data_IF_837931008436
#
_entry.id   IF_837931008436
#
_cell.length_a   1.000
_cell.length_b   1.000
_cell.length_c   1.000
_cell.angle_alpha   90.00
_cell.angle_beta   90.00
_cell.angle_gamma   90.00
#
_symmetry.space_group_name_H-M   'P 1'
#
loop_
_entity.id
_entity.type
_entity.pdbx_description
1 polymer ?
#
# COMPACT_ATOMS: atom_id res chain seq x y z
N UNK A 1 -11.70 -15.49 2.71
CA UNK A 1 -12.05 -14.42 2.01
C UNK A 1 -12.22 -14.22 0.60
N UNK A 2 -13.63 -13.34 0.08
CA UNK A 2 -14.12 -13.18 -1.37
C UNK A 2 -12.81 -12.69 -2.20
N UNK A 3 -12.20 -12.66 -2.95
CA UNK A 3 -11.37 -11.86 -3.47
C UNK A 3 -12.59 -12.12 -5.35
N UNK A 4 -13.38 -11.46 -5.01
CA UNK A 4 -14.73 -11.16 -6.20
C UNK A 4 -15.85 -9.88 -5.71
N UNK A 5 -16.09 -9.54 -6.67
CA UNK A 5 -17.13 -8.44 -6.78
C UNK A 5 -17.93 -8.40 -8.03
N UNK A 6 -18.85 -7.57 -8.21
CA UNK A 6 -20.50 -7.89 -9.06
C UNK A 6 -20.34 -5.79 -9.04
N UNK A 7 -20.03 -6.14 -10.74
CA UNK A 7 -19.91 -4.55 -10.99
C UNK A 7 -20.61 -4.62 -12.63
N UNK A 8 -21.38 -3.61 -12.76
CA UNK A 8 -22.59 -3.33 -13.97
C UNK A 8 -22.66 -4.89 -14.66
N UNK A 9 -23.64 -5.37 -13.14
CA UNK A 9 -24.05 -6.95 -13.78
C UNK A 9 -23.14 -8.07 -14.43
N UNK A 10 -21.72 -7.62 -14.20
CA UNK A 10 -20.46 -8.27 -14.57
C UNK A 10 -19.91 -8.90 -13.06
N UNK A 11 -19.41 -10.28 -13.03
CA UNK A 11 -18.81 -10.33 -12.14
C UNK A 11 -17.47 -10.71 -12.14
N UNK A 12 -16.11 -10.34 -11.62
CA UNK A 12 -14.92 -10.35 -11.54
C UNK A 12 -14.65 -10.79 -10.13
N UNK A 13 -13.68 -11.84 -10.59
CA UNK A 13 -12.62 -12.56 -9.58
C UNK A 13 -11.49 -12.50 -9.72
N UNK A 14 -10.41 -12.51 -8.71
CA UNK A 14 -9.36 -12.96 -8.73
C UNK A 14 -8.58 -13.67 -8.23
N UNK A 15 -7.78 -14.51 -8.68
CA UNK A 15 -7.04 -15.57 -8.26
C UNK A 15 -6.86 -16.01 -6.66
N UNK A 16 -6.09 -14.88 -7.10
CA UNK A 16 -4.95 -14.60 -5.86
C UNK A 16 -4.17 -13.13 -5.17
N UNK A 17 -4.08 -12.54 -4.25
CA UNK A 17 -3.22 -11.28 -3.81
C UNK A 17 -2.57 -10.51 -4.83
N UNK A 18 -1.75 -11.63 -5.38
CA UNK A 18 -0.76 -10.70 -6.48
C UNK A 18 -1.24 -10.17 -7.59
N UNK A 19 -2.32 -10.64 -8.46
CA UNK A 19 -3.31 -10.75 -9.37
C UNK A 19 -4.27 -9.53 -8.58
N UNK A 20 -4.83 -10.00 -7.83
CA UNK A 20 -5.32 -8.90 -7.04
C UNK A 20 -4.54 -7.33 -7.30
N UNK A 21 -3.40 -7.02 -6.50
CA UNK A 21 -2.72 -6.19 -6.36
C UNK A 21 -2.23 -5.93 -8.04
N UNK A 22 -1.77 -6.17 -8.51
CA UNK A 22 -1.24 -6.01 -9.74
C UNK A 22 -2.37 -5.36 -10.73
N UNK A 23 -3.81 -5.84 -10.99
CA UNK A 23 -4.85 -5.40 -11.70
C UNK A 23 -5.90 -4.51 -11.32
N UNK A 24 -5.32 -3.98 -9.59
CA UNK A 24 -5.58 -2.44 -9.00
C UNK A 24 -5.12 -1.85 -9.23
N UNK A 25 -3.28 -1.45 -10.14
CA UNK A 25 -2.23 -0.42 -10.47
C UNK A 25 -3.13 0.21 -11.15
N UNK A 26 -2.93 1.75 -11.53
CA UNK A 26 -3.30 2.26 -12.70
C UNK A 26 -2.52 1.48 -13.98
N UNK A 27 -2.75 2.38 -15.10
CA UNK A 27 -2.18 1.85 -16.19
C UNK A 27 -0.83 2.12 -16.32
N UNK A 28 0.44 0.83 -16.93
CA UNK A 28 2.13 1.16 -16.27
C UNK A 28 1.82 -0.21 -17.96
N UNK A 29 3.18 0.01 -18.70
CA UNK A 29 3.22 -0.11 -19.77
C UNK A 29 4.25 -1.81 -19.24
N UNK A 30 4.87 -1.91 -18.12
CA UNK A 30 5.31 -2.70 -17.37
C UNK A 30 4.75 -3.97 -17.01
N UNK A 31 3.47 -3.56 -16.06
CA UNK A 31 2.72 -4.55 -15.31
C UNK A 31 1.49 -5.41 -16.94
N UNK A 32 1.57 -4.86 -17.90
CA UNK A 32 1.24 -5.32 -19.47
C UNK A 32 1.55 -6.24 -19.76
N UNK A 33 3.20 -5.82 -19.92
CA UNK A 33 4.13 -6.94 -20.62
C UNK A 33 3.98 -7.85 -19.59
N UNK A 34 4.42 -8.18 -17.90
CA UNK A 34 4.39 -8.59 -17.18
C UNK A 34 2.93 -9.98 -17.15
N UNK A 35 2.01 -9.51 -18.05
CA UNK A 35 0.87 -10.30 -18.31
C UNK A 35 0.31 -9.74 -16.40
N UNK A 36 0.56 -8.98 -15.62
CA UNK A 36 -0.31 -8.22 -14.31
C UNK A 36 -1.44 -7.27 -14.19
N UNK A 37 -1.29 -6.66 -15.59
CA UNK A 37 -1.91 -5.45 -15.42
C UNK A 37 -3.74 -5.80 -15.41
N UNK A 38 -4.74 -4.75 -15.53
CA UNK A 38 -5.73 -4.99 -15.59
C UNK A 38 -6.21 -4.96 -17.18
N UNK A 39 -6.98 -5.98 -18.34
CA UNK A 39 -7.03 -5.50 -19.59
C UNK A 39 -8.21 -4.28 -19.42
N UNK A 40 -9.34 -3.90 -18.46
CA UNK A 40 -10.28 -2.84 -18.90
C UNK A 40 -10.25 -2.25 -17.60
N UNK A 41 -10.05 -1.01 -18.06
CA UNK A 41 -10.55 -0.04 -16.96
C UNK A 41 -11.62 -0.28 -16.18
N UNK A 42 -12.49 -1.48 -16.41
CA UNK A 42 -13.93 -1.53 -15.42
C UNK A 42 -13.34 -2.74 -14.61
N UNK A 43 -12.29 -3.73 -15.09
CA UNK A 43 -11.83 -4.38 -14.48
C UNK A 43 -11.02 -3.91 -13.47
N UNK A 44 -10.05 -3.06 -13.42
CA UNK A 44 -8.81 -1.95 -12.74
C UNK A 44 -10.15 -1.66 -11.27
N UNK A 45 -11.13 -1.18 -11.91
CA UNK A 45 -12.06 -0.02 -11.04
C UNK A 45 -12.65 -1.57 -10.06
N UNK A 46 -12.84 -2.66 -10.29
CA UNK A 46 -13.31 -3.71 -9.89
C UNK A 46 -12.32 -4.80 -8.47
N UNK A 47 -11.45 -4.47 -9.52
CA UNK A 47 -10.17 -4.58 -8.03
C UNK A 47 -9.32 -3.61 -7.38
N UNK A 48 -9.67 -2.38 -7.68
CA UNK A 48 -9.59 -1.48 -6.07
C UNK A 48 -10.79 -1.66 -5.80
N UNK A 49 -12.01 -1.84 -5.72
CA UNK A 49 -13.06 -2.34 -4.96
C UNK A 49 -12.77 -3.29 -4.14
N UNK A 50 -12.42 -4.85 -4.53
CA UNK A 50 -12.04 -5.53 -4.05
C UNK A 50 -10.83 -5.26 -2.96
N UNK A 51 -9.76 -5.04 -3.67
CA UNK A 51 -8.65 -4.08 -2.51
C UNK A 51 -9.48 -3.31 -1.50
N UNK A 52 -9.96 -2.88 -1.80
CA UNK A 52 -10.42 -1.31 -0.52
C UNK A 52 -11.26 -2.31 0.49
N UNK A 53 -11.83 -3.72 0.25
CA UNK A 53 -12.38 -4.88 1.43
C UNK A 53 -11.27 -5.74 2.10
N UNK A 54 -10.05 -5.49 1.03
CA UNK A 54 -9.31 -6.52 1.94
C UNK A 54 -8.81 -5.86 3.43
N UNK A 55 -8.65 -6.81 4.04
CA UNK A 55 -7.85 -6.46 5.64
C UNK A 55 -6.86 -6.68 5.47
N UNK A 56 -5.94 -6.13 6.42
CA UNK A 56 -4.26 -5.40 6.30
C UNK A 56 -3.36 -6.94 6.63
N UNK A 57 -4.29 -7.97 7.57
CA UNK A 57 -3.28 -9.29 7.67
C UNK A 57 -3.56 -9.80 6.78
N UNK A 58 -4.35 -10.02 5.85
CA UNK A 58 -4.10 -10.74 4.62
C UNK A 58 -3.10 -10.61 3.81
N UNK A 59 -3.01 -9.10 3.79
CA UNK A 59 -1.99 -8.54 3.15
C UNK A 59 -0.31 -9.32 3.56
N UNK A 60 -0.35 -9.50 4.98
CA UNK A 60 1.06 -9.48 5.84
C UNK A 60 0.97 -11.36 5.88
N UNK A 61 -0.18 -11.99 5.65
CA UNK A 61 -0.06 -13.46 5.32
C UNK A 61 0.21 -13.69 3.97
N UNK A 62 -0.01 -12.98 3.33
CA UNK A 62 0.42 -12.88 1.92
C UNK A 62 1.01 -12.13 1.32
N UNK A 63 2.59 -12.54 1.68
CA UNK A 63 3.84 -11.65 0.90
C UNK A 63 3.87 -11.95 -0.64
N UNK A 64 4.45 -10.95 -1.41
CA UNK A 64 4.44 -11.07 -2.89
C UNK A 64 5.46 -12.32 -2.94
N UNK A 65 6.33 -12.70 -2.50
CA UNK A 65 7.85 -13.34 -2.69
C UNK A 65 7.24 -14.19 -0.82
N UNK A 66 7.12 -16.18 -0.69
CA UNK A 66 7.14 -16.51 0.30
C UNK A 66 8.32 -16.18 1.18
N UNK A 67 8.05 -16.27 2.50
CA UNK A 67 9.35 -15.77 3.46
C UNK A 67 10.76 -16.66 3.43
N UNK A 68 10.61 -18.23 3.51
CA UNK A 68 11.05 -18.71 3.37
C UNK A 68 12.22 -18.73 1.97
N UNK A 69 11.58 -17.98 0.67
CA UNK A 69 12.64 -18.08 -0.15
C UNK A 69 13.09 -16.77 -0.67
N UNK A 70 12.80 -15.68 0.02
CA UNK A 70 13.23 -14.34 -0.05
C UNK A 70 13.71 -13.70 1.53
N UNK A 71 14.98 -13.11 1.41
CA UNK A 71 15.71 -12.29 2.46
C UNK A 71 15.01 -11.11 2.40
N UNK A 72 14.27 -10.46 1.29
CA UNK A 72 13.81 -9.35 1.74
C UNK A 72 12.63 -9.02 2.14
N UNK A 73 11.95 -9.85 2.10
CA UNK A 73 10.53 -10.67 2.72
C UNK A 73 10.75 -10.77 4.34
N UNK A 74 12.12 -11.60 4.51
CA UNK A 74 12.25 -12.02 5.85
C UNK A 74 12.37 -10.27 6.43
N UNK A 75 13.69 -10.06 5.93
CA UNK A 75 13.89 -8.24 6.80
C UNK A 75 13.00 -7.28 6.82
N UNK A 76 12.04 -6.98 5.94
CA UNK A 76 10.39 -6.86 6.07
C UNK A 76 9.56 -7.40 7.22
N UNK A 77 9.23 -8.30 7.31
CA UNK A 77 8.23 -9.37 7.94
C UNK A 77 8.89 -9.02 9.44
N UNK A 78 10.12 -9.56 9.56
CA UNK A 78 10.60 -9.26 10.78
C UNK A 78 10.96 -8.34 11.36
N UNK A 79 10.52 -7.40 11.24
CA UNK A 79 11.29 -5.66 11.25
C UNK A 79 9.56 -4.95 12.00
N UNK A 80 8.65 -6.03 11.74
CA UNK A 80 7.32 -5.44 12.02
C UNK A 80 6.93 -6.05 13.77
N UNK A 81 6.36 -4.52 14.38
CA UNK A 81 5.92 -4.54 15.65
C UNK A 81 4.47 -5.05 15.68
N UNK A 82 4.70 -6.47 16.73
CA UNK A 82 3.59 -6.98 16.46
C UNK A 82 2.65 -7.20 17.32
N UNK A 83 2.84 -5.60 18.62
CA UNK A 83 2.03 -5.37 19.24
C UNK A 83 0.98 -3.83 18.38
N UNK A 84 1.91 -3.15 17.61
CA UNK A 84 1.14 -2.21 16.94
C UNK A 84 0.10 -2.87 15.32
N UNK A 85 0.85 -4.16 15.05
CA UNK A 85 0.30 -4.68 14.32
C UNK A 85 -1.32 -5.05 14.54
N UNK A 86 -0.98 -5.27 16.02
CA UNK A 86 -2.49 -5.89 16.37
C UNK A 86 -3.47 -5.11 16.75
N UNK A 87 -2.92 -3.91 16.61
CA UNK A 87 -4.24 -2.73 16.88
C UNK A 87 -4.99 -2.65 15.49
N UNK A 88 -3.66 -3.15 13.98
CA UNK A 88 -4.11 -2.84 12.71
C UNK A 88 -5.10 -3.68 12.11
N UNK A 89 -4.35 -4.75 12.79
CA UNK A 89 -4.62 -5.69 11.84
C UNK A 89 -5.89 -5.98 10.81
N UNK A 90 -7.11 -5.74 11.43
CA UNK A 90 -8.21 -5.85 11.19
C UNK A 90 -9.05 -5.00 10.95
N UNK A 91 -8.42 -3.73 10.16
CA UNK A 91 -8.68 -2.81 9.11
C UNK A 91 -8.90 -3.08 7.96
N UNK A 92 -9.40 -2.78 7.30
CA UNK A 92 -9.25 -2.78 5.79
C UNK A 92 -8.71 -1.66 4.84
N UNK A 93 -8.31 -2.05 3.69
CA UNK A 93 -6.88 -1.18 2.95
C UNK A 93 -7.84 0.04 3.20
N UNK A 94 -9.11 0.08 2.41
CA UNK A 94 -10.32 1.29 2.44
C UNK A 94 -10.07 2.32 3.67
N UNK A 95 -9.66 1.31 4.89
CA UNK A 95 -9.86 2.03 6.30
C UNK A 95 -8.57 2.77 6.52
N UNK A 96 -8.12 2.17 6.24
CA UNK A 96 -6.42 2.69 6.31
C UNK A 96 -6.05 3.44 5.58
N UNK A 97 -6.78 4.07 4.09
CA UNK A 97 -6.89 4.80 3.26
C UNK A 97 -7.24 6.30 4.05
N UNK A 98 -8.73 6.47 4.52
CA UNK A 98 -8.99 7.14 5.34
C UNK A 98 -8.49 7.67 6.66
N UNK A 99 -8.20 6.69 7.08
CA UNK A 99 -7.32 6.91 8.24
C UNK A 99 -6.10 7.77 8.23
N UNK A 100 -5.06 7.49 7.20
CA UNK A 100 -4.33 7.88 6.67
C UNK A 100 -4.17 9.47 6.26
N UNK A 101 -5.73 9.71 5.29
CA UNK A 101 -5.73 11.27 5.33
C UNK A 101 -6.68 11.67 5.59
N UNK A 102 -7.38 11.74 6.91
CA UNK A 102 -8.07 12.19 7.96
C UNK A 102 -7.35 13.05 8.47
N UNK A 103 -7.65 14.36 8.67
CA UNK A 103 -7.11 15.86 9.24
C UNK A 103 -6.93 15.36 11.07
N UNK A 104 -7.59 14.55 11.53
CA UNK A 104 -7.18 14.12 12.87
C UNK A 104 -6.14 13.18 13.10
N UNK A 105 -5.48 12.50 11.91
CA UNK A 105 -4.14 11.57 11.62
C UNK A 105 -2.95 12.33 11.67
N UNK A 106 -2.11 12.53 12.89
CA UNK A 106 -0.26 13.67 12.83
C UNK A 106 -0.01 12.52 12.46
N UNK A 107 1.26 13.26 12.32
CA UNK A 107 2.73 12.56 11.73
C UNK A 107 2.82 11.32 12.80
N UNK A 108 2.92 11.80 13.77
CA UNK A 108 3.31 11.30 14.76
C UNK A 108 2.57 9.87 15.12
N UNK A 109 1.06 9.79 14.81
CA UNK A 109 0.14 8.92 14.65
C UNK A 109 0.90 7.90 13.46
N UNK A 110 0.90 8.46 12.51
CA UNK A 110 2.15 7.62 11.29
C UNK A 110 2.95 7.22 11.50
N UNK A 111 3.90 7.66 11.81
CA UNK A 111 5.26 7.26 12.36
C UNK A 111 4.56 5.76 13.64
N UNK A 112 4.08 5.76 14.39
CA UNK A 112 3.73 4.94 15.29
C UNK A 112 2.88 3.53 14.49
N UNK A 113 2.27 3.67 14.02
CA UNK A 113 1.69 2.90 13.02
C UNK A 113 2.58 2.12 11.80
N UNK A 114 3.18 2.86 10.99
CA UNK A 114 4.49 2.78 10.59
C UNK A 114 4.95 1.42 10.59
N UNK A 115 5.66 1.38 12.04
CA UNK A 115 6.53 -0.16 12.70
C UNK A 115 5.57 -1.47 12.65
N UNK A 116 4.01 -1.15 12.46
CA UNK A 116 3.24 -2.47 12.32
C UNK A 116 2.91 -3.02 11.12
N UNK A 117 3.22 -2.28 10.02
CA UNK A 117 2.91 -2.09 8.24
C UNK A 117 3.84 -3.12 7.48
N UNK A 118 3.57 -4.06 6.49
CA UNK A 118 4.56 -4.74 5.65
C UNK A 118 4.49 -3.61 4.17
N UNK A 119 5.24 -4.04 3.45
CA UNK A 119 5.13 -3.44 2.49
C UNK A 119 4.13 -3.91 1.19
N UNK A 120 3.66 -4.87 1.38
CA UNK A 120 2.53 -5.23 0.97
C UNK A 120 1.17 -4.37 0.93
N UNK A 121 0.92 -3.88 2.56
CA UNK A 121 -0.22 -2.67 2.54
C UNK A 121 0.16 -2.01 2.50
N UNK A 122 1.25 -1.27 2.38
CA UNK A 122 1.62 0.25 1.92
C UNK A 122 1.30 0.07 0.37
N UNK A 123 1.57 -0.83 -0.22
CA UNK A 123 2.00 -1.13 -2.06
C UNK A 123 0.11 -0.76 -1.73
N UNK A 124 -0.39 -1.85 -0.90
CA UNK A 124 -2.07 -1.32 -1.58
C UNK A 124 -3.01 -0.29 -0.64
N UNK A 125 -2.77 0.70 -0.09
CA UNK A 125 -3.47 1.59 0.01
C UNK A 125 -3.08 2.78 -0.93
N UNK A 126 -1.55 2.76 -1.63
CA UNK A 126 -0.99 3.98 -2.71
C UNK A 126 -1.60 3.30 -3.73
N UNK A 127 -2.32 2.08 -4.03
CA UNK A 127 -3.15 1.56 -5.32
C UNK A 127 -4.68 2.46 -5.06
N UNK A 128 -5.30 2.57 -3.92
CA UNK A 128 -6.27 3.40 -4.05
C UNK A 128 -6.45 4.72 -3.51
N UNK A 129 -5.49 5.48 -3.92
CA UNK A 129 -4.80 6.95 -4.07
C UNK A 129 -5.16 7.70 -5.01
N UNK A 130 -6.03 8.43 -5.02
CA UNK A 130 -5.77 10.22 -6.19
C UNK A 130 -4.12 10.61 -6.12
N UNK A 131 -3.97 10.96 -7.23
CA UNK A 131 -2.78 11.85 -7.53
C UNK A 131 -2.64 12.91 -5.90
N UNK A 132 -3.73 13.30 -5.83
CA UNK A 132 -4.00 14.79 -4.77
C UNK A 132 -3.88 13.96 -3.09
N UNK A 133 -4.09 12.69 -3.01
CA UNK A 133 -4.46 12.06 -2.15
C UNK A 133 -2.75 11.85 -1.59
N UNK A 134 -2.07 11.26 -2.74
CA UNK A 134 -0.54 10.61 -2.57
C UNK A 134 0.19 12.26 -2.55
N UNK A 135 -0.21 13.51 -2.99
CA UNK A 135 0.82 14.67 -2.29
C UNK A 135 0.15 14.81 -1.08
N UNK A 136 -0.96 14.66 -0.81
CA UNK A 136 -1.45 14.99 0.54
C UNK A 136 -0.99 14.44 1.90
N UNK A 137 -1.00 13.25 1.29
CA UNK A 137 -1.11 11.93 2.67
C UNK A 137 0.88 11.69 2.56
N UNK A 138 1.63 12.45 1.47
CA UNK A 138 3.10 12.36 1.61
C UNK A 138 3.94 13.61 2.15
N UNK A 139 2.75 14.62 2.25
CA UNK A 139 3.08 15.69 2.76
C UNK A 139 2.85 16.08 4.28
N UNK A 140 1.78 15.08 4.93
CA UNK A 140 2.22 14.56 6.55
C UNK A 140 3.18 13.74 6.71
N UNK A 141 4.02 13.13 6.34
CA UNK A 141 4.76 12.52 6.88
C UNK A 141 6.15 12.70 5.94
N UNK A 142 6.94 14.08 7.07
CA UNK A 142 8.41 14.16 6.63
C UNK A 142 8.85 13.32 7.24
N UNK A 143 9.95 13.07 6.61
CA UNK A 143 11.38 12.02 6.71
C UNK A 143 12.30 12.77 6.77
N UNK A 144 13.18 13.08 7.73
CA UNK A 144 14.63 13.39 8.21
C UNK A 144 15.51 12.49 8.45
N UNK A 145 16.88 12.90 7.63
CA UNK A 145 18.27 11.91 7.88
C UNK A 145 19.68 12.98 8.26
N UNK A 146 20.26 12.93 8.66
CA UNK A 146 21.26 13.18 8.78
C UNK A 146 22.70 12.47 8.74
N UNK A 147 23.97 13.11 7.58
CA UNK A 147 24.88 12.33 7.32
C UNK A 147 25.77 13.46 7.58
N UNK A 148 26.64 14.18 6.46
CA UNK A 148 27.39 15.36 7.01
C UNK A 148 26.01 16.48 7.27
N UNK A 149 25.38 16.54 6.51
CA UNK A 149 23.96 17.50 6.63
C UNK A 149 22.80 17.02 6.90
N UNK A 150 21.58 17.82 7.11
CA UNK A 150 20.39 16.97 7.63
C UNK A 150 19.33 17.45 6.65
N UNK A 151 19.17 16.27 5.66
CA UNK A 151 17.87 16.06 4.72
C UNK A 151 16.55 15.88 5.14
N UNK A 152 15.44 16.91 4.01
CA UNK A 152 13.98 16.65 4.39
C UNK A 152 13.59 17.50 5.97
N UNK A 153 14.38 18.49 6.46
CA UNK A 153 13.88 19.56 7.47
C UNK A 153 12.16 20.19 6.51
N UNK A 154 11.26 20.79 7.20
CA UNK A 154 10.49 21.25 6.54
C UNK A 154 11.02 22.81 5.97
N UNK A 155 10.34 23.08 4.80
CA UNK A 155 10.65 24.28 4.13
C UNK A 155 12.18 24.25 3.21
N UNK A 156 12.91 22.86 3.07
CA UNK A 156 14.12 22.88 2.35
C UNK A 156 13.94 21.93 1.49
N UNK A 157 14.98 22.24 0.01
CA UNK A 157 14.46 21.20 -0.95
C UNK A 157 16.22 20.96 -1.15
N UNK A 158 16.58 20.00 -1.26
CA UNK A 158 17.90 19.39 -1.56
C UNK A 158 18.17 18.68 -3.09
N UNK A 159 18.88 18.97 -3.46
CA UNK A 159 19.58 18.34 -5.17
C UNK A 159 20.62 17.32 -4.85
N UNK A 160 20.86 16.70 -6.21
CA UNK A 160 22.16 16.14 -6.12
C UNK A 160 22.87 16.51 -7.46
N UNK A 161 24.03 16.91 -7.35
CA UNK A 161 25.16 17.15 -8.16
C UNK A 161 25.71 15.88 -8.81
N UNK A 162 24.80 15.46 -10.04
CA UNK A 162 25.07 14.58 -10.96
C UNK A 162 25.48 14.47 -12.24
#
# INVERSE_FOLDING_TARGET
MLLRTKLHGKTYEFPDIRLLMGKANEEKSGDHLAGVGAETAAERVAAKLVLAEVPLWVLRENPAVPYDQDEVTRVIQDAVDSNIYNEIKDWTVGEFREWLLADTTTSDMIRRVSAGLTSEMVSAVTKLMSNLDLMYGAKKIPVSAYCNNTIGAPGTLSSRNQ
#
